data_IF_210967504427
#
_entry.id   IF_210967504427
#
_cell.length_a   1.000
_cell.length_b   1.000
_cell.length_c   1.000
_cell.angle_alpha   90.00
_cell.angle_beta   90.00
_cell.angle_gamma   90.00
#
_symmetry.space_group_name_H-M   'P 1'
#
loop_
_entity.id
_entity.type
_entity.pdbx_description
1 polymer ?
#
# COMPACT_ATOMS: atom_id res chain seq x y z
N UNK A 1 -18.45 -0.48 -3.09
CA UNK A 1 -18.16 0.00 -2.10
C UNK A 1 -18.59 -0.21 -0.19
N UNK A 2 -19.46 -1.76 -1.16
CA UNK A 2 -19.80 -1.69 0.65
C UNK A 2 -18.43 -2.63 0.95
N UNK A 3 -17.32 -3.60 0.35
CA UNK A 3 -15.96 -3.75 0.40
C UNK A 3 -15.63 -2.41 0.84
N UNK A 4 -15.34 -1.49 0.57
CA UNK A 4 -14.87 -0.23 1.38
C UNK A 4 -15.66 -0.25 2.98
N UNK A 5 -16.62 -0.63 2.92
CA UNK A 5 -17.09 -0.45 4.54
C UNK A 5 -16.88 -1.18 5.14
N UNK A 6 -16.70 -2.45 4.29
CA UNK A 6 -16.36 -3.57 5.32
C UNK A 6 -14.73 -3.52 5.84
N UNK A 7 -13.43 -2.91 5.10
CA UNK A 7 -12.38 -2.51 5.49
C UNK A 7 -12.46 -1.33 6.62
N UNK A 8 -13.53 -0.48 6.01
CA UNK A 8 -13.65 0.86 7.17
C UNK A 8 -13.54 0.44 8.83
N UNK A 9 -14.92 -0.16 8.77
CA UNK A 9 -15.37 -1.21 9.57
C UNK A 9 -14.62 -1.94 11.01
N UNK A 10 -13.37 -2.07 10.39
CA UNK A 10 -12.49 -2.80 10.74
C UNK A 10 -11.51 -1.69 11.18
N UNK A 11 -11.42 -0.08 11.51
CA UNK A 11 -10.89 0.82 12.01
C UNK A 11 -9.37 0.71 11.19
N UNK A 12 -8.70 1.79 11.73
CA UNK A 12 -7.64 2.20 10.64
C UNK A 12 -6.16 1.45 11.41
N UNK A 13 -5.21 1.39 11.09
CA UNK A 13 -3.85 0.39 11.45
C UNK A 13 -3.23 1.07 12.39
N UNK A 14 -3.95 2.36 12.87
CA UNK A 14 -3.39 2.20 14.27
C UNK A 14 -4.08 1.68 15.52
N UNK A 15 -5.57 1.48 14.83
CA UNK A 15 -5.92 0.32 16.29
C UNK A 15 -5.24 -1.17 16.03
N UNK A 16 -5.01 -1.65 14.68
CA UNK A 16 -4.68 -3.00 14.94
C UNK A 16 -2.94 -3.13 14.99
N UNK A 17 -2.73 -1.98 14.86
CA UNK A 17 -0.79 -2.10 15.06
C UNK A 17 -0.29 -0.49 15.76
N UNK A 18 -1.14 -0.59 16.73
CA UNK A 18 -0.74 0.70 17.83
C UNK A 18 0.69 0.59 18.12
N UNK A 19 1.09 1.90 17.81
CA UNK A 19 2.54 2.22 17.69
C UNK A 19 3.22 1.96 19.26
N UNK A 20 2.66 2.31 19.99
CA UNK A 20 2.80 1.62 21.38
C UNK A 20 3.07 -0.05 21.93
N UNK A 21 2.64 -0.22 20.88
CA UNK A 21 2.39 -1.68 21.35
C UNK A 21 4.17 -2.52 20.28
N UNK A 22 4.93 -3.18 21.52
CA UNK A 22 6.38 -3.56 21.05
C UNK A 22 6.84 -4.30 19.97
N UNK A 23 5.58 -5.02 19.87
CA UNK A 23 5.54 -6.16 18.73
C UNK A 23 5.97 -5.65 17.54
N UNK A 24 5.36 -4.52 16.91
CA UNK A 24 5.38 -3.52 15.71
C UNK A 24 6.24 -2.08 15.67
N UNK A 25 7.15 -1.85 17.18
CA UNK A 25 7.79 -1.15 16.85
C UNK A 25 8.96 -1.37 15.76
N UNK A 26 9.35 -0.70 14.98
CA UNK A 26 10.18 -0.44 13.65
C UNK A 26 9.88 -1.89 12.65
N UNK A 27 8.87 -2.02 12.84
CA UNK A 27 8.30 -3.49 11.93
C UNK A 27 7.81 -2.96 10.53
N UNK A 28 8.83 -3.56 9.68
CA UNK A 28 9.11 -3.19 8.36
C UNK A 28 7.42 -3.19 7.79
N UNK A 29 6.86 -2.48 6.51
CA UNK A 29 6.16 -2.23 5.82
C UNK A 29 4.99 -3.40 5.61
N UNK A 30 5.93 -4.10 4.79
CA UNK A 30 5.95 -5.43 3.82
C UNK A 30 4.99 -6.11 5.69
N UNK A 31 5.37 -6.38 6.74
CA UNK A 31 4.78 -7.24 7.71
C UNK A 31 3.65 -6.60 7.78
N UNK A 32 3.46 -5.40 7.70
CA UNK A 32 2.01 -4.66 8.41
C UNK A 32 1.10 -5.10 7.28
N UNK A 33 1.53 -4.65 5.86
CA UNK A 33 0.64 -5.14 4.94
C UNK A 33 0.39 -7.06 4.78
N UNK A 34 1.16 -7.80 5.18
CA UNK A 34 1.01 -9.18 5.50
C UNK A 34 -0.37 -9.03 6.40
N UNK A 35 -0.39 -9.06 7.43
CA UNK A 35 -0.99 -8.79 8.50
C UNK A 35 -2.45 -8.43 8.17
N UNK A 36 -2.56 -7.27 7.31
CA UNK A 36 -3.71 -6.77 6.86
C UNK A 36 -4.36 -7.49 5.77
N UNK A 37 -3.62 -8.30 5.07
CA UNK A 37 -4.34 -9.37 3.69
C UNK A 37 -5.10 -10.24 4.72
N UNK A 38 -4.17 -10.53 5.76
CA UNK A 38 -4.24 -11.95 6.77
C UNK A 38 -6.14 -11.21 7.19
N UNK A 39 -5.89 -10.14 7.49
CA UNK A 39 -7.54 -9.42 8.40
C UNK A 39 -8.23 -9.40 7.51
N UNK A 40 -8.05 -9.10 6.06
CA UNK A 40 -9.15 -9.20 4.49
C UNK A 40 -9.51 -10.36 4.68
N UNK A 41 -8.71 -11.40 3.91
CA UNK A 41 -8.87 -13.00 4.21
C UNK A 41 -9.65 -13.62 4.92
N UNK A 42 -9.28 -13.39 6.37
CA UNK A 42 -10.41 -13.89 7.66
C UNK A 42 -11.56 -13.37 7.64
N UNK A 43 -12.08 -12.02 7.12
CA UNK A 43 -13.20 -11.23 6.49
C UNK A 43 -14.18 -12.12 5.49
N UNK A 44 -13.21 -12.78 4.62
CA UNK A 44 -13.67 -13.11 3.63
C UNK A 44 -13.54 -12.34 1.85
N UNK A 45 -12.60 -11.12 2.15
CA UNK A 45 -12.22 -10.70 0.79
C UNK A 45 -11.15 -11.10 0.08
N UNK A 46 -10.52 -10.96 -1.38
CA UNK A 46 -9.74 -11.30 -2.00
C UNK A 46 -9.29 -9.90 -2.73
N UNK A 47 -8.07 -9.65 -2.64
CA UNK A 47 -7.55 -8.45 -3.91
C UNK A 47 -7.98 -8.97 -5.08
N UNK A 48 -8.35 -8.21 -6.28
CA UNK A 48 -8.67 -7.72 -8.00
C UNK A 48 -7.81 -7.15 -8.42
N UNK A 49 -7.02 -6.17 -7.66
CA UNK A 49 -6.19 -5.52 -8.26
C UNK A 49 -6.15 -4.37 -7.57
N UNK A 50 -5.24 -3.54 -7.89
CA UNK A 50 -4.66 -2.31 -7.19
C UNK A 50 -3.96 -1.09 -8.09
N UNK A 51 -4.20 -0.23 -7.92
CA UNK A 51 -3.21 1.28 -8.74
C UNK A 51 -2.98 2.11 -7.19
N UNK A 52 -1.58 2.33 -7.92
CA UNK A 52 -0.88 3.46 -6.95
C UNK A 52 0.32 4.11 -7.69
N UNK A 53 -0.40 5.46 -7.09
CA UNK A 53 0.44 6.46 -7.23
C UNK A 53 1.65 6.91 -6.30
N UNK A 54 3.39 7.17 -6.34
CA UNK A 54 3.92 7.28 -5.53
C UNK A 54 4.55 8.41 -6.25
N UNK A 55 4.59 9.75 -5.04
CA UNK A 55 5.16 11.21 -5.82
C UNK A 55 6.35 11.24 -5.24
N UNK A 56 7.07 11.88 -5.58
CA UNK A 56 8.83 11.60 -5.35
C UNK A 56 9.71 12.02 -5.92
N UNK A 57 10.58 13.20 -5.54
CA UNK A 57 11.64 13.92 -6.52
C UNK A 57 12.82 13.04 -6.58
N UNK A 58 13.31 12.20 -5.05
CA UNK A 58 14.16 11.47 -5.72
C UNK A 58 14.07 9.98 -4.38
N UNK A 59 14.77 9.07 -4.82
CA UNK A 59 15.27 8.18 -5.92
C UNK A 59 14.03 8.45 -7.37
N UNK A 60 14.83 8.48 -8.19
CA UNK A 60 13.56 8.55 -9.09
C UNK A 60 13.57 6.92 -9.57
N UNK A 61 12.05 6.97 -9.07
CA UNK A 61 11.47 5.66 -9.06
C UNK A 61 11.22 4.64 -10.38
N UNK A 62 11.28 5.51 -11.61
CA UNK A 62 10.78 5.04 -12.87
C UNK A 62 11.65 4.26 -13.52
N UNK A 63 13.11 3.78 -13.23
CA UNK A 63 14.10 2.35 -13.39
C UNK A 63 13.19 1.40 -12.11
N UNK A 64 12.73 1.52 -11.08
CA UNK A 64 12.46 0.68 -9.62
C UNK A 64 11.03 0.01 -10.04
N UNK A 65 10.09 1.08 -11.09
CA UNK A 65 9.17 1.15 -10.82
C UNK A 65 8.19 -0.57 -10.94
N UNK A 66 9.31 -1.65 -12.10
CA UNK A 66 8.34 -3.34 -12.11
C UNK A 66 9.07 -3.67 -10.87
N UNK A 67 9.95 -3.35 -10.53
CA UNK A 67 10.56 -4.39 -8.91
C UNK A 67 9.84 -3.95 -8.04
N UNK A 68 8.98 -2.53 -8.05
CA UNK A 68 8.06 -2.20 -6.76
C UNK A 68 6.95 -3.11 -7.19
N UNK A 69 6.48 -2.82 -8.47
CA UNK A 69 5.32 -3.77 -8.88
C UNK A 69 5.12 -5.21 -8.46
N UNK A 70 6.51 -5.96 -8.45
CA UNK A 70 6.38 -7.16 -8.42
C UNK A 70 6.18 -8.03 -6.85
N UNK A 71 6.88 -7.14 -6.02
CA UNK A 71 7.07 -6.82 -4.81
C UNK A 71 5.97 -6.47 -4.06
N UNK A 72 4.82 -5.44 -4.77
CA UNK A 72 3.64 -5.79 -4.13
C UNK A 72 2.90 -6.45 -4.30
N UNK A 73 2.86 -7.05 -5.52
CA UNK A 73 2.09 -8.58 -5.59
C UNK A 73 2.10 -9.32 -4.93
N UNK A 74 3.39 -9.92 -5.06
CA UNK A 74 4.13 -11.03 -4.12
C UNK A 74 3.25 -10.70 -2.99
N UNK A 75 3.49 -9.38 -2.29
CA UNK A 75 2.64 -9.29 -0.81
C UNK A 75 1.43 -9.30 -0.92
N UNK A 76 0.60 -8.79 -2.18
CA UNK A 76 -0.87 -8.90 -1.77
C UNK A 76 -1.72 -10.59 -2.26
N UNK A 77 -0.43 -11.41 -3.17
CA UNK A 77 -0.89 -12.54 -3.08
C UNK A 77 -1.97 -12.73 -4.72
N UNK A 78 -1.17 -11.96 -5.42
CA UNK A 78 -1.91 -11.60 -7.04
C UNK A 78 -0.38 -11.84 -7.69
N UNK A 79 -1.03 -12.26 -9.35
CA UNK A 79 -0.24 -11.56 -10.25
C UNK A 79 0.00 -9.80 -10.64
N UNK A 80 1.40 -10.50 -10.81
CA UNK A 80 2.03 -8.59 -11.36
C UNK A 80 0.80 -7.77 -12.22
N UNK A 81 -0.03 -8.16 -12.93
CA UNK A 81 -0.82 -7.58 -13.69
C UNK A 81 -1.85 -7.06 -13.46
N UNK A 82 -2.10 -6.93 -12.03
CA UNK A 82 -3.17 -6.89 -11.18
C UNK A 82 -2.53 -5.71 -10.01
N UNK A 83 -1.58 -5.18 -10.31
CA UNK A 83 -0.52 -4.45 -10.21
C UNK A 83 -0.57 -3.20 -10.60
N UNK A 84 -0.68 -1.84 -10.31
CA UNK A 84 -0.18 -1.12 -11.14
C UNK A 84 0.64 -0.25 -10.80
N UNK A 85 1.51 0.06 -10.49
CA UNK A 85 2.26 1.31 -10.13
C UNK A 85 2.68 2.78 -11.13
N UNK A 86 2.25 4.12 -10.45
CA UNK A 86 2.65 5.11 -11.72
C UNK A 86 3.99 5.99 -10.65
N UNK A 87 4.88 6.12 -11.08
CA UNK A 87 5.49 7.15 -10.24
C UNK A 87 5.66 8.75 -11.13
N UNK A 88 6.06 9.72 -10.42
CA UNK A 88 5.94 10.89 -10.61
C UNK A 88 6.54 11.78 -9.51
N UNK A 89 7.02 13.00 -10.08
CA UNK A 89 7.27 14.42 -9.48
C UNK A 89 6.07 15.22 -8.84
N UNK A 90 6.80 15.60 -8.12
CA UNK A 90 5.94 17.21 -7.50
C UNK A 90 6.33 18.43 -7.83
N UNK A 91 6.99 18.48 -9.16
CA UNK A 91 7.33 19.23 -10.07
C UNK A 91 7.95 20.28 -9.18
N UNK A 92 8.96 19.82 -7.73
CA UNK A 92 9.59 20.45 -7.04
C UNK A 92 8.95 21.49 -6.14
N UNK A 93 7.90 21.61 -5.87
CA UNK A 93 6.83 21.94 -5.15
C UNK A 93 6.34 21.46 -3.80
N UNK A 94 6.72 21.86 -2.75
CA UNK A 94 6.49 21.75 -1.73
C UNK A 94 7.44 21.08 -0.71
N UNK A 95 7.06 20.17 0.31
CA UNK A 95 7.96 19.38 0.86
C UNK A 95 8.87 18.06 -0.19
N UNK A 96 7.71 17.37 -0.26
CA UNK A 96 8.10 16.39 -1.89
C UNK A 96 8.84 17.02 -2.64
N UNK A 97 8.67 17.87 -3.16
CA UNK A 97 9.58 18.39 -4.43
C UNK A 97 10.70 19.36 -3.95
N UNK A 98 10.65 19.62 -2.97
CA UNK A 98 12.16 19.46 -2.15
C UNK A 98 13.16 18.75 -1.78
N UNK A 99 12.75 17.20 -2.00
CA UNK A 99 13.02 16.50 -1.58
C UNK A 99 13.15 15.60 0.05
N UNK A 100 11.92 16.84 0.65
CA UNK A 100 11.82 16.10 2.11
C UNK A 100 10.90 14.85 2.11
N UNK A 101 10.52 14.52 1.34
CA UNK A 101 9.61 13.61 1.90
C UNK A 101 8.94 12.95 0.67
N UNK A 102 8.30 11.60 0.74
CA UNK A 102 7.54 10.98 -0.53
C UNK A 102 5.81 11.01 -0.22
N UNK A 103 5.22 10.68 -0.85
CA UNK A 103 3.73 10.77 -0.73
C UNK A 103 3.46 9.57 -1.85
N UNK A 104 2.03 8.30 -1.06
CA UNK A 104 1.91 7.56 -2.33
C UNK A 104 0.58 7.22 -1.91
N UNK A 105 -0.04 7.11 -2.66
CA UNK A 105 -1.59 6.76 -2.71
C UNK A 105 -1.91 5.61 -3.95
N UNK A 106 -2.99 4.71 -2.76
CA UNK A 106 -3.16 3.50 -3.18
C UNK A 106 -4.60 3.56 -3.31
N UNK A 107 -5.31 2.27 -4.31
CA UNK A 107 -7.02 2.76 -4.36
C UNK A 107 -6.67 0.97 -4.70
N UNK A 108 -7.62 0.38 -4.03
CA UNK A 108 -7.33 -1.50 -4.16
C UNK A 108 -8.87 -1.52 -4.42
N UNK A 109 -9.27 -2.83 -5.11
CA UNK A 109 -10.29 -3.11 -5.38
C UNK A 109 -10.37 -5.16 -5.14
N UNK A 110 -11.63 -4.71 -3.91
CA UNK A 110 -11.26 -6.12 -3.51
C UNK A 110 -12.72 -7.00 -4.32
N UNK A 111 -13.40 -8.22 -3.82
CA UNK A 111 -14.38 -8.85 -3.95
C UNK A 111 -14.34 -10.10 -2.71
N UNK A 112 -15.65 -10.27 -3.10
CA UNK A 112 -16.04 -11.50 -1.98
C UNK A 112 -14.99 -12.89 -2.39
N UNK A 113 -14.23 -13.19 -1.21
CA UNK A 113 -13.87 -14.68 -1.93
C UNK A 113 -14.71 -15.78 -1.88
#
# INVERSE_FOLDING_TARGET
>A
RQRQMCIRDRDDIGTHFPPSDPKWKGADSGKLLAAVMDLAQAAGWQVVNLDATVICERPKLGALKEQIRANVAKLLGVAPAQVSIKAKTNEKMDAVGREEGMMALATVLLAKA
#
